data_IF_187176940076
#
_entry.id   IF_187176940076
#
_cell.length_a   1.000
_cell.length_b   1.000
_cell.length_c   1.000
_cell.angle_alpha   90.00
_cell.angle_beta   90.00
_cell.angle_gamma   90.00
#
_symmetry.space_group_name_H-M   'P 1'
#
loop_
_entity.id
_entity.type
_entity.pdbx_description
1 polymer ?
#
# COMPACT_ATOMS: atom_id res chain seq x y z
N UNK A 1 10.91 18.62 -25.00
CA UNK A 1 12.22 18.39 -24.06
C UNK A 1 13.30 18.89 -24.38
N UNK A 2 14.10 19.50 -25.22
CA UNK A 2 14.83 20.25 -25.92
C UNK A 2 14.71 21.79 -25.91
N UNK A 3 13.25 21.99 -26.77
CA UNK A 3 12.51 23.63 -26.61
C UNK A 3 12.06 24.21 -25.36
N UNK A 4 11.77 23.10 -24.24
CA UNK A 4 11.41 23.91 -22.37
C UNK A 4 13.15 24.25 -22.01
N UNK A 5 14.15 23.25 -22.62
CA UNK A 5 15.49 23.56 -21.60
C UNK A 5 15.89 24.61 -22.31
N UNK A 6 15.86 25.19 -23.64
CA UNK A 6 16.30 26.12 -24.09
C UNK A 6 15.12 27.39 -23.75
N UNK A 7 14.41 27.43 -23.25
CA UNK A 7 13.63 28.83 -22.86
C UNK A 7 13.81 29.10 -21.19
N UNK A 8 14.02 27.78 -20.38
CA UNK A 8 14.19 28.17 -18.97
C UNK A 8 16.25 28.40 -18.64
N UNK A 9 16.70 27.81 -20.00
CA UNK A 9 18.78 28.26 -19.84
C UNK A 9 18.69 29.38 -20.61
N UNK A 10 17.96 29.80 -21.81
CA UNK A 10 18.31 30.49 -22.62
C UNK A 10 19.92 30.44 -23.17
N UNK A 11 20.94 31.40 -22.88
CA UNK A 11 22.24 31.40 -23.43
C UNK A 11 23.10 30.13 -22.67
N UNK A 12 22.53 29.91 -21.53
CA UNK A 12 23.10 28.85 -20.44
C UNK A 12 23.33 27.43 -21.35
N UNK A 13 22.13 27.12 -22.06
CA UNK A 13 22.33 25.62 -22.48
C UNK A 13 23.04 25.28 -22.68
N UNK A 14 23.80 23.96 -22.30
CA UNK A 14 25.12 23.56 -23.12
C UNK A 14 24.41 21.55 -23.52
N UNK A 15 25.34 21.32 -24.45
CA UNK A 15 25.30 20.58 -25.02
C UNK A 15 25.15 18.91 -24.16
N UNK A 16 23.67 18.46 -24.54
CA UNK A 16 23.25 17.37 -23.79
C UNK A 16 23.06 16.00 -24.32
N UNK A 17 23.19 15.58 -24.01
CA UNK A 17 22.54 13.35 -24.07
C UNK A 17 20.81 13.68 -23.50
N UNK A 18 20.12 14.23 -24.41
CA UNK A 18 18.23 13.82 -24.12
C UNK A 18 17.98 12.60 -24.09
N UNK A 19 18.63 11.58 -23.74
CA UNK A 19 18.79 10.15 -23.89
C UNK A 19 19.02 9.40 -22.67
N UNK A 20 19.93 10.27 -22.02
CA UNK A 20 19.88 9.65 -20.51
C UNK A 20 18.85 9.72 -19.41
N UNK A 21 19.50 8.72 -18.35
CA UNK A 21 18.13 8.34 -17.30
C UNK A 21 19.00 8.30 -16.35
N UNK A 22 18.19 7.96 -15.14
CA UNK A 22 18.74 7.71 -13.66
C UNK A 22 19.39 6.47 -14.02
N UNK A 23 20.24 6.16 -13.18
CA UNK A 23 21.21 4.71 -12.93
C UNK A 23 19.51 4.16 -11.99
N UNK A 24 19.29 4.74 -11.34
CA UNK A 24 18.32 4.38 -9.86
C UNK A 24 17.57 5.19 -10.02
N UNK A 25 16.11 4.55 -10.38
CA UNK A 25 14.66 6.04 -9.86
C UNK A 25 14.63 6.02 -8.84
N UNK A 26 14.61 4.86 -7.79
CA UNK A 26 14.76 5.01 -6.45
C UNK A 26 15.37 6.38 -5.40
N UNK A 27 16.54 6.82 -6.01
CA UNK A 27 17.29 8.04 -5.08
C UNK A 27 16.52 9.02 -4.73
N UNK A 28 15.56 9.63 -5.33
CA UNK A 28 14.98 10.71 -5.75
C UNK A 28 13.47 10.61 -5.57
N UNK A 29 12.84 11.52 -4.68
CA UNK A 29 11.21 11.20 -4.49
C UNK A 29 10.95 13.05 -5.15
N UNK A 30 9.73 13.14 -5.10
CA UNK A 30 8.74 14.01 -6.30
C UNK A 30 9.65 14.97 -5.88
N UNK A 31 9.57 15.25 -4.70
CA UNK A 31 9.99 16.92 -4.23
C UNK A 31 11.32 17.52 -4.39
N UNK A 32 12.61 16.59 -4.85
CA UNK A 32 13.38 16.33 -4.89
C UNK A 32 13.67 16.84 -6.53
N UNK A 33 12.89 15.70 -7.60
CA UNK A 33 12.63 15.91 -8.98
C UNK A 33 12.30 17.63 -9.10
N UNK A 34 11.06 17.94 -8.24
CA UNK A 34 11.15 19.16 -8.62
C UNK A 34 11.93 20.33 -7.97
N UNK A 35 12.66 20.31 -7.15
CA UNK A 35 13.82 20.90 -6.88
C UNK A 35 14.74 21.27 -8.14
N UNK A 36 14.83 19.91 -8.82
CA UNK A 36 16.01 20.23 -9.65
C UNK A 36 14.87 20.43 -11.23
N UNK A 37 14.09 19.91 -11.48
CA UNK A 37 13.50 21.06 -12.46
C UNK A 37 13.52 22.53 -12.13
N UNK A 38 13.38 22.92 -10.85
CA UNK A 38 12.98 24.46 -10.69
C UNK A 38 14.52 24.93 -11.20
N UNK A 39 15.16 24.75 -11.52
CA UNK A 39 16.76 25.02 -11.50
C UNK A 39 16.71 25.72 -13.10
N UNK A 40 16.69 27.69 -12.66
CA UNK A 40 16.99 28.14 -14.06
C UNK A 40 17.64 28.76 -14.74
N UNK A 41 18.03 29.91 -15.55
CA UNK A 41 19.33 30.21 -15.76
C UNK A 41 19.46 31.57 -14.64
N UNK A 42 18.02 32.22 -13.71
CA UNK A 42 17.87 33.35 -13.23
C UNK A 42 18.19 32.65 -11.65
N UNK A 43 18.53 31.83 -11.06
CA UNK A 43 18.52 31.08 -9.55
C UNK A 43 19.75 30.19 -9.58
N UNK A 44 20.02 29.18 -10.73
CA UNK A 44 20.94 28.19 -10.66
C UNK A 44 22.10 28.87 -9.78
N UNK A 45 23.16 30.24 -9.59
CA UNK A 45 23.94 30.30 -8.82
C UNK A 45 23.53 30.33 -7.33
N UNK A 46 22.44 30.56 -6.90
CA UNK A 46 21.93 30.37 -5.56
C UNK A 46 21.47 28.62 -5.21
N UNK A 47 21.22 28.06 -6.26
CA UNK A 47 21.44 26.88 -6.04
C UNK A 47 22.61 26.14 -5.74
N UNK A 48 23.96 26.18 -6.61
CA UNK A 48 25.28 25.94 -6.48
C UNK A 48 25.67 26.44 -5.16
N UNK A 49 25.22 27.43 -4.46
CA UNK A 49 26.00 27.84 -3.29
C UNK A 49 25.45 26.80 -2.30
N UNK A 50 24.29 26.34 -2.17
CA UNK A 50 23.48 25.51 -1.41
C UNK A 50 24.29 24.26 -1.23
N UNK A 51 24.90 23.74 0.46
CA UNK A 51 25.37 22.99 -0.20
C UNK A 51 24.39 20.99 0.12
N UNK A 52 22.65 21.52 0.95
CA UNK A 52 21.48 20.55 0.29
C UNK A 52 21.48 20.25 -1.18
N UNK A 53 21.78 21.29 -2.28
CA UNK A 53 21.41 21.31 -3.51
C UNK A 53 22.63 20.51 -4.00
N UNK A 54 24.18 20.56 -3.67
CA UNK A 54 25.33 19.72 -3.69
C UNK A 54 25.16 18.44 -3.35
N UNK A 55 24.30 18.47 -2.10
CA UNK A 55 24.13 16.89 -1.52
C UNK A 55 22.85 16.36 -2.40
N UNK A 56 21.89 16.66 -2.86
CA UNK A 56 21.22 16.24 -3.54
C UNK A 56 21.67 15.71 -5.27
N UNK A 57 22.47 16.35 -5.83
CA UNK A 57 23.32 16.09 -6.61
C UNK A 57 24.05 15.04 -7.26
N UNK A 58 24.82 14.91 -5.30
CA UNK A 58 25.86 13.47 -5.09
C UNK A 58 25.07 12.57 -5.12
N UNK A 59 23.84 12.90 -4.21
CA UNK A 59 22.66 11.05 -4.26
C UNK A 59 22.56 10.74 -5.62
N UNK A 60 22.71 11.45 -6.94
CA UNK A 60 22.67 10.90 -8.34
C UNK A 60 24.48 10.63 -8.95
N UNK A 61 25.06 10.73 -8.01
CA UNK A 61 26.39 10.55 -8.62
C UNK A 61 26.48 11.82 -9.52
N UNK A 62 26.08 13.11 -9.56
CA UNK A 62 26.23 14.33 -10.33
C UNK A 62 27.23 15.06 -9.11
N UNK A 63 28.05 16.51 -10.42
CA UNK A 63 28.26 17.37 -9.27
C UNK A 63 27.67 18.26 -9.48
N UNK A 64 27.98 19.38 -8.48
CA UNK A 64 27.48 20.79 -8.44
C UNK A 64 27.63 21.43 -9.65
N UNK A 65 27.92 21.62 -10.60
CA UNK A 65 27.73 22.56 -11.77
C UNK A 65 27.06 22.65 -12.69
N UNK A 66 26.88 23.53 -13.20
CA UNK A 66 25.33 23.75 -14.52
C UNK A 66 25.35 22.28 -15.45
N UNK A 67 26.33 21.57 -15.90
CA UNK A 67 26.49 20.74 -16.69
C UNK A 67 25.45 19.92 -16.40
N UNK A 68 25.63 19.16 -14.84
CA UNK A 68 25.00 18.08 -14.09
C UNK A 68 24.09 18.66 -13.94
N UNK A 69 23.47 19.75 -13.30
CA UNK A 69 21.85 20.67 -13.34
C UNK A 69 21.31 19.95 -14.71
N UNK A 70 21.58 20.71 -15.70
CA UNK A 70 20.71 20.16 -17.13
C UNK A 70 20.83 18.96 -16.98
N UNK A 71 21.34 18.08 -17.13
CA UNK A 71 21.24 16.65 -17.21
C UNK A 71 20.39 15.99 -15.80
N UNK A 72 20.44 16.43 -14.94
CA UNK A 72 19.52 16.26 -14.19
C UNK A 72 18.21 16.06 -14.35
N UNK A 73 18.35 17.52 -15.14
CA UNK A 73 16.66 17.53 -15.27
C UNK A 73 16.32 16.58 -16.62
N UNK A 74 17.31 16.50 -17.69
CA UNK A 74 16.78 15.73 -18.73
C UNK A 74 16.64 14.46 -18.13
N UNK A 75 17.10 13.28 -16.95
CA UNK A 75 16.83 12.42 -16.61
C UNK A 75 15.88 12.15 -15.89
N UNK A 76 15.18 13.58 -15.09
CA UNK A 76 13.92 13.93 -14.31
C UNK A 76 12.89 13.72 -15.24
N UNK A 77 12.79 14.44 -16.34
CA UNK A 77 11.54 14.21 -17.75
C UNK A 77 11.66 12.88 -18.19
N UNK A 78 12.54 12.54 -18.48
CA UNK A 78 12.71 10.76 -18.66
C UNK A 78 11.79 10.11 -17.79
N UNK A 79 12.40 10.03 -16.70
CA UNK A 79 11.60 9.02 -15.69
C UNK A 79 10.53 9.38 -15.59
N UNK A 80 9.53 10.76 -15.47
CA UNK A 80 8.30 11.32 -15.50
C UNK A 80 7.70 10.75 -16.68
N UNK A 81 8.16 10.82 -18.00
CA UNK A 81 7.65 10.40 -19.31
C UNK A 81 7.82 8.84 -19.28
N UNK A 82 8.56 8.08 -18.59
CA UNK A 82 8.52 6.59 -18.32
C UNK A 82 7.55 5.71 -17.33
N UNK A 83 7.18 6.85 -16.64
CA UNK A 83 6.17 6.95 -15.64
C UNK A 83 6.36 6.23 -14.11
N UNK A 84 7.90 6.16 -14.01
CA UNK A 84 8.39 5.89 -12.48
C UNK A 84 7.48 6.76 -11.49
N UNK A 85 7.78 8.39 -11.85
CA UNK A 85 7.04 9.89 -10.68
C UNK A 85 5.49 9.93 -11.21
N UNK A 86 4.64 9.96 -10.71
CA UNK A 86 3.53 10.56 -10.53
C UNK A 86 3.79 12.51 -10.90
N UNK A 87 3.23 12.54 -12.25
CA UNK A 87 3.45 14.07 -12.89
C UNK A 87 2.27 15.04 -11.91
N UNK A 88 1.69 15.00 -11.10
CA UNK A 88 0.53 15.70 -10.29
C UNK A 88 1.39 15.98 -8.57
N UNK A 89 2.20 15.19 -8.28
CA UNK A 89 3.19 15.19 -7.35
C UNK A 89 4.25 16.34 -7.67
N UNK A 90 4.96 16.21 -8.87
CA UNK A 90 5.94 16.96 -9.17
C UNK A 90 5.08 18.42 -9.27
N UNK A 91 4.34 18.41 -10.14
CA UNK A 91 3.66 19.97 -10.48
C UNK A 91 3.04 20.44 -8.85
N UNK A 92 2.63 20.11 -7.77
CA UNK A 92 2.23 20.70 -6.62
C UNK A 92 3.56 20.76 -6.16
N UNK A 93 4.82 20.21 -6.24
CA UNK A 93 5.91 20.87 -5.52
C UNK A 93 6.50 21.68 -6.40
N UNK A 94 6.26 22.10 -7.84
CA UNK A 94 6.95 23.27 -8.20
C UNK A 94 5.99 24.53 -7.95
N UNK A 95 5.00 24.39 -7.85
CA UNK A 95 3.70 25.18 -7.38
C UNK A 95 3.99 25.71 -6.10
N UNK A 96 4.45 24.69 -4.95
CA UNK A 96 5.15 25.42 -3.61
C UNK A 96 6.31 26.15 -4.05
N UNK A 97 7.53 25.95 -5.16
CA UNK A 97 8.47 26.38 -5.31
C UNK A 97 8.77 27.81 -6.15
N UNK A 98 7.47 28.42 -6.31
CA UNK A 98 7.06 29.92 -7.12
C UNK A 98 7.35 30.37 -6.78
N UNK A 99 7.39 30.73 -4.91
CA UNK A 99 8.21 32.27 -4.57
C UNK A 99 9.77 32.08 -4.69
N UNK A 100 10.25 31.17 -5.19
CA UNK A 100 12.07 31.11 -5.34
C UNK A 100 11.59 31.47 -6.86
N UNK A 101 11.08 31.16 -7.82
CA UNK A 101 11.35 31.27 -9.10
C UNK A 101 10.20 31.36 -10.28
N UNK A 102 10.53 32.02 -10.69
CA UNK A 102 9.07 31.23 -12.32
C UNK A 102 9.14 30.00 -12.74
N UNK A 103 7.92 29.23 -12.31
CA UNK A 103 8.26 27.83 -12.91
C UNK A 103 7.49 27.51 -13.83
N UNK A 104 6.36 28.79 -14.11
CA UNK A 104 5.43 28.43 -15.42
C UNK A 104 5.01 27.43 -16.59
N UNK A 105 6.83 27.92 -16.87
CA UNK A 105 6.92 26.80 -18.37
C UNK A 105 7.03 25.73 -17.91
N UNK A 106 8.08 25.28 -16.76
CA UNK A 106 8.02 24.06 -16.39
C UNK A 106 6.74 23.05 -16.17
N UNK A 107 6.00 23.64 -15.48
CA UNK A 107 4.31 23.29 -14.75
C UNK A 107 4.08 23.08 -16.45
N UNK A 108 3.91 24.09 -17.19
CA UNK A 108 2.88 24.11 -18.29
C UNK A 108 3.21 23.06 -19.11
N UNK A 109 5.08 22.61 -19.31
CA UNK A 109 5.49 21.05 -19.99
C UNK A 109 5.01 20.34 -19.79
N UNK A 110 5.07 20.05 -18.21
CA UNK A 110 4.46 19.14 -17.79
C UNK A 110 3.17 17.96 -17.63
N UNK A 111 2.73 19.63 -17.75
CA UNK A 111 1.10 19.53 -18.01
C UNK A 111 0.42 18.82 -19.31
N UNK A 112 1.13 19.26 -20.12
CA UNK A 112 1.41 18.39 -21.64
C UNK A 112 1.73 17.59 -22.38
N UNK A 113 2.75 17.34 -20.77
CA UNK A 113 3.78 16.16 -21.09
C UNK A 113 2.92 14.43 -21.16
N UNK A 114 2.79 13.84 -22.03
CA UNK A 114 2.27 12.52 -22.20
C UNK A 114 3.70 11.60 -21.75
N UNK A 115 2.69 10.87 -20.11
CA UNK A 115 3.63 9.83 -19.66
C UNK A 115 3.12 8.53 -20.46
N UNK A 116 3.87 7.47 -20.44
CA UNK A 116 3.54 6.12 -20.37
C UNK A 116 2.84 5.74 -18.54
N UNK A 117 1.90 4.54 -19.30
CA UNK A 117 1.07 4.03 -18.11
C UNK A 117 1.88 3.04 -17.13
N UNK A 118 2.11 3.28 -16.22
CA UNK A 118 3.50 2.41 -15.66
C UNK A 118 2.57 1.81 -14.32
N UNK A 119 2.24 0.86 -15.26
CA UNK A 119 1.24 -0.62 -14.22
C UNK A 119 2.72 -1.38 -13.07
N UNK A 120 2.62 -0.61 -12.05
CA UNK A 120 3.37 -0.81 -11.06
C UNK A 120 3.18 -2.20 -10.52
N UNK A 121 1.68 -2.94 -10.36
CA UNK A 121 1.50 -3.99 -10.12
C UNK A 121 2.33 -5.23 -11.22
N UNK A 122 2.41 -4.94 -12.17
CA UNK A 122 2.77 -5.77 -12.87
C UNK A 122 4.54 -5.93 -13.31
N UNK A 123 4.63 -4.69 -12.81
CA UNK A 123 6.23 -4.57 -12.34
C UNK A 123 6.87 -5.16 -11.13
N UNK A 124 6.11 -5.09 -9.77
CA UNK A 124 6.29 -5.77 -8.48
C UNK A 124 5.84 -7.46 -8.93
N UNK A 125 4.82 -7.75 -9.53
CA UNK A 125 5.06 -9.41 -10.07
C UNK A 125 6.15 -9.82 -10.39
N UNK A 126 6.60 -9.35 -11.47
CA UNK A 126 7.57 -9.81 -12.44
C UNK A 126 9.12 -9.62 -11.44
N UNK A 127 9.13 -8.89 -11.01
CA UNK A 127 10.40 -8.16 -9.91
C UNK A 127 10.65 -9.36 -8.92
N UNK A 128 9.18 -10.21 -8.21
CA UNK A 128 8.82 -11.04 -7.60
C UNK A 128 9.09 -12.33 -8.11
N UNK A 129 9.08 -12.95 -9.20
CA UNK A 129 8.71 -13.70 -9.88
C UNK A 129 10.41 -14.13 -10.11
N UNK A 130 10.94 -13.14 -10.53
CA UNK A 130 12.41 -13.27 -10.60
C UNK A 130 12.75 -13.67 -9.03
N UNK A 131 13.01 -13.15 -8.41
CA UNK A 131 13.34 -12.97 -6.62
C UNK A 131 12.93 -14.47 -6.48
N UNK A 132 11.85 -15.26 -6.93
CA UNK A 132 11.80 -16.61 -6.47
C UNK A 132 12.26 -17.72 -7.65
N UNK A 133 12.99 -16.75 -9.05
CA UNK A 133 13.57 -17.81 -9.74
C UNK A 133 14.77 -17.80 -9.07
N UNK A 134 15.13 -16.90 -8.15
CA UNK A 134 16.77 -16.72 -7.69
C UNK A 134 16.61 -17.48 -6.57
N UNK A 135 15.50 -17.76 -5.78
CA UNK A 135 15.79 -18.67 -4.59
C UNK A 135 15.61 -20.11 -5.01
N UNK A 136 14.90 -20.52 -6.08
CA UNK A 136 14.77 -21.63 -6.66
C UNK A 136 16.28 -22.23 -7.06
N UNK A 137 16.81 -21.17 -8.19
CA UNK A 137 18.61 -21.73 -8.07
C UNK A 137 19.06 -21.93 -7.30
N UNK A 138 19.15 -20.95 -6.42
CA UNK A 138 19.94 -21.04 -4.63
C UNK A 138 19.41 -22.14 -4.52
N UNK A 139 18.99 -22.88 -4.38
CA UNK A 139 18.33 -23.68 -3.44
C UNK A 139 18.82 -25.11 -4.27
N UNK A 140 19.15 -25.27 -5.93
CA UNK A 140 19.37 -26.09 -6.33
C UNK A 140 21.08 -26.70 -6.18
N UNK A 141 21.52 -25.26 -6.37
CA UNK A 141 23.05 -25.11 -6.19
C UNK A 141 23.91 -25.56 -4.60
N UNK A 142 22.82 -24.97 -3.44
CA UNK A 142 23.32 -25.14 -2.07
C UNK A 142 23.27 -26.58 -2.19
N UNK A 143 24.50 -27.62 -1.33
CA UNK A 143 24.35 -28.75 -1.17
C UNK A 143 23.94 -28.86 0.65
N UNK A 144 24.42 -27.41 1.11
CA UNK A 144 23.11 -27.84 2.74
C UNK A 144 22.09 -27.60 3.13
N UNK A 145 21.92 -28.41 3.62
CA UNK A 145 20.43 -29.29 3.79
C UNK A 145 19.68 -27.39 4.82
N UNK A 146 20.18 -27.05 5.67
CA UNK A 146 19.72 -25.80 6.64
C UNK A 146 19.51 -24.74 5.77
N UNK A 147 20.12 -24.33 4.33
CA UNK A 147 20.14 -23.06 3.95
C UNK A 147 19.72 -23.62 3.37
N UNK A 148 18.71 -24.67 2.51
CA UNK A 148 17.19 -24.99 1.12
C UNK A 148 16.80 -24.81 2.61
N UNK A 149 16.46 -25.54 3.39
CA UNK A 149 15.20 -25.05 4.37
C UNK A 149 15.06 -23.66 4.75
N UNK A 150 16.21 -22.75 4.91
CA UNK A 150 15.82 -21.79 5.45
C UNK A 150 15.38 -20.74 3.62
N UNK A 151 15.72 -21.29 2.62
CA UNK A 151 15.41 -20.71 1.32
C UNK A 151 13.80 -20.61 1.06
N UNK A 152 13.09 -21.90 1.88
CA UNK A 152 12.09 -22.48 1.29
C UNK A 152 11.02 -21.89 2.34
N UNK A 153 11.36 -21.51 3.59
CA UNK A 153 10.58 -21.40 4.62
C UNK A 153 10.65 -19.34 4.20
N UNK A 154 11.59 -19.13 3.65
CA UNK A 154 11.48 -17.53 2.74
C UNK A 154 10.52 -17.27 1.96
N UNK A 155 10.53 -18.67 1.00
CA UNK A 155 9.54 -18.40 -0.67
C UNK A 155 8.14 -18.31 0.22
N UNK A 156 8.13 -19.46 1.02
CA UNK A 156 6.54 -19.59 1.63
C UNK A 156 5.84 -18.46 2.51
N UNK A 157 7.01 -18.03 2.87
CA UNK A 157 6.74 -16.92 3.88
C UNK A 157 6.61 -15.38 2.93
N UNK A 158 7.18 -15.23 1.97
CA UNK A 158 7.08 -14.00 1.16
C UNK A 158 5.81 -14.13 0.04
N UNK A 159 5.31 -15.78 -0.02
CA UNK A 159 4.08 -16.16 -0.61
C UNK A 159 2.95 -15.89 -0.14
N UNK A 160 2.81 -16.11 1.47
CA UNK A 160 1.59 -15.74 2.00
C UNK A 160 1.73 -15.09 2.96
N UNK A 161 2.17 -13.50 2.48
CA UNK A 161 2.90 -12.00 3.09
C UNK A 161 0.92 -11.87 3.17
N UNK A 162 0.44 -11.23 3.60
CA UNK A 162 -0.84 -10.74 3.86
C UNK A 162 -0.83 -9.21 3.67
N UNK A 163 -2.07 -8.73 2.97
CA UNK A 163 -1.91 -7.20 2.99
C UNK A 163 -3.45 -6.86 3.73
N UNK A 164 -3.12 -7.03 5.14
CA UNK A 164 -4.22 -6.47 5.91
C UNK A 164 -4.85 -4.81 5.87
N UNK A 165 -5.93 -4.25 5.29
CA UNK A 165 -6.62 -3.26 5.32
C UNK A 165 -7.69 -3.07 6.63
N UNK A 166 -7.58 -2.47 7.31
CA UNK A 166 -8.31 -1.94 8.55
C UNK A 166 -8.78 -0.67 8.62
N UNK A 167 -10.29 -0.71 8.54
CA UNK A 167 -11.18 0.09 7.84
C UNK A 167 -11.88 0.72 9.56
N UNK A 168 -11.68 1.54 10.23
CA UNK A 168 -11.94 2.02 11.13
C UNK A 168 -13.24 3.85 11.36
N UNK A 169 -13.91 3.84 12.61
CA UNK A 169 -14.71 4.93 11.95
C UNK A 169 -15.65 4.59 13.03
N UNK A 170 -16.99 5.62 13.51
CA UNK A 170 -17.65 5.73 14.35
C UNK A 170 -18.87 4.85 13.82
N UNK A 171 -20.01 4.25 14.82
CA UNK A 171 -21.14 3.38 14.06
C UNK A 171 -21.97 4.46 13.45
N UNK A 172 -22.68 3.73 12.56
CA UNK A 172 -23.35 4.40 11.39
C UNK A 172 -22.69 5.43 9.97
N UNK A 173 -21.28 5.64 10.17
CA UNK A 173 -20.99 6.29 9.49
C UNK A 173 -20.54 5.67 8.10
N UNK A 174 -21.59 4.34 7.97
CA UNK A 174 -21.62 4.17 6.50
C UNK A 174 -20.06 2.71 6.61
N UNK A 175 -19.44 2.67 7.30
CA UNK A 175 -18.53 1.47 6.76
C UNK A 175 -18.52 0.09 5.86
N UNK A 176 -19.52 -0.02 6.37
CA UNK A 176 -20.24 -2.17 5.66
C UNK A 176 -20.67 -1.51 4.24
N UNK A 177 -21.18 -0.07 4.32
CA UNK A 177 -21.46 0.03 2.64
C UNK A 177 -20.52 0.40 1.63
N UNK A 178 -19.41 1.49 2.58
CA UNK A 178 -18.33 1.44 1.51
C UNK A 178 -18.00 0.64 1.15
N UNK A 179 -17.63 -0.67 2.10
CA UNK A 179 -17.27 -1.98 1.85
C UNK A 179 -17.50 -2.67 0.71
N UNK A 180 -19.18 -2.96 0.54
CA UNK A 180 -19.66 -3.18 -0.49
C UNK A 180 -19.63 -2.67 -1.77
N UNK A 181 -19.44 -1.54 -1.82
CA UNK A 181 -19.29 -0.57 -3.28
C UNK A 181 -17.71 -1.48 -3.48
N UNK A 182 -16.49 -1.15 -2.58
CA UNK A 182 -15.60 -1.43 -3.00
C UNK A 182 -15.61 -2.64 -3.62
N UNK A 183 -16.18 -3.73 -2.91
CA UNK A 183 -16.28 -5.29 -3.25
C UNK A 183 -17.03 -5.72 -4.72
N UNK A 184 -17.78 -4.61 -4.57
CA UNK A 184 -18.99 -4.54 -5.58
C UNK A 184 -19.60 -5.94 -5.14
N UNK A 185 -20.02 -5.98 -4.27
CA UNK A 185 -20.48 -7.15 -3.91
C UNK A 185 -21.54 -6.79 -2.09
N UNK A 186 -22.79 -7.68 -2.13
CA UNK A 186 -23.57 -7.01 -0.61
C UNK A 186 -22.93 -7.92 0.48
N UNK A 187 -21.79 -7.96 0.63
CA UNK A 187 -21.31 -8.88 1.77
C UNK A 187 -21.39 -8.44 3.28
N UNK A 188 -21.15 -7.20 3.60
CA UNK A 188 -21.50 -6.54 4.87
C UNK A 188 -22.82 -6.62 5.26
N UNK A 189 -23.66 -6.30 6.00
CA UNK A 189 -25.39 -6.45 6.18
C UNK A 189 -25.66 -5.05 5.91
N UNK A 190 -25.90 -4.55 4.76
CA UNK A 190 -27.32 -3.49 4.66
C UNK A 190 -28.67 -4.01 4.61
N UNK A 191 -28.83 -5.88 5.25
CA UNK A 191 -30.20 -6.62 5.56
C UNK A 191 -30.57 -6.99 6.92
N UNK A 192 -30.96 -6.28 7.86
CA UNK A 192 -31.73 -6.91 9.21
C UNK A 192 -30.95 -7.95 10.22
N UNK A 193 -29.32 -7.77 10.21
CA UNK A 193 -28.86 -8.36 11.51
C UNK A 193 -28.15 -7.25 11.65
N UNK A 194 -27.92 -6.82 12.80
CA UNK A 194 -27.59 -5.46 13.88
C UNK A 194 -26.44 -5.33 13.89
N UNK A 195 -25.24 -4.52 13.07
CA UNK A 195 -24.27 -3.97 12.80
C UNK A 195 -23.20 -4.15 13.84
N UNK A 196 -22.29 -4.80 13.80
CA UNK A 196 -20.63 -4.30 14.29
C UNK A 196 -20.98 -4.20 16.00
N UNK A 197 -21.07 -5.40 16.23
CA UNK A 197 -20.46 -5.46 18.08
C UNK A 197 -19.08 -6.91 17.67
N UNK A 198 -18.57 -7.29 16.29
CA UNK A 198 -17.67 -7.99 16.68
C UNK A 198 -16.73 -7.82 15.27
N UNK A 199 -15.50 -8.32 15.55
CA UNK A 199 -14.31 -8.00 14.38
C UNK A 199 -14.10 -8.60 13.29
N UNK A 200 -14.36 -8.45 12.15
CA UNK A 200 -14.98 -8.98 10.84
C UNK A 200 -13.53 -9.07 10.40
N UNK A 201 -12.94 -10.21 9.21
CA UNK A 201 -12.22 -10.33 8.63
C UNK A 201 -12.64 -10.51 7.59
N UNK A 202 -12.45 -10.12 6.49
CA UNK A 202 -12.75 -10.52 5.11
C UNK A 202 -11.30 -11.02 4.08
N UNK A 203 -11.57 -12.39 3.80
CA UNK A 203 -10.52 -12.92 2.90
C UNK A 203 -10.06 -13.53 2.01
N UNK A 204 -9.64 -14.35 1.14
CA UNK A 204 -9.87 -15.02 -0.51
C UNK A 204 -10.12 -16.54 0.25
N UNK A 205 -11.24 -16.90 -0.25
CA UNK A 205 -10.80 -18.53 -0.51
C UNK A 205 -11.77 -18.93 -2.28
N UNK A 206 -11.36 -19.97 -2.66
CA UNK A 206 -12.73 -20.70 -3.98
C UNK A 206 -13.96 -20.62 -3.52
N UNK A 207 -13.90 -21.30 -2.30
CA UNK A 207 -15.10 -21.53 -1.74
C UNK A 207 -15.51 -20.26 -0.79
N UNK A 208 -16.91 -20.31 -0.63
CA UNK A 208 -17.77 -19.19 0.31
C UNK A 208 -18.15 -19.74 1.45
N UNK A 209 -17.62 -19.37 2.62
CA UNK A 209 -17.69 -20.04 4.23
C UNK A 209 -16.86 -18.66 5.06
N UNK A 210 -17.74 -19.03 6.19
CA UNK A 210 -17.10 -18.70 7.48
C UNK A 210 -16.74 -19.28 8.43
N UNK A 211 -15.95 -18.40 9.22
CA UNK A 211 -15.24 -19.30 11.04
C UNK A 211 -15.30 -18.29 11.90
N UNK A 212 -16.54 -18.81 12.67
CA UNK A 212 -16.81 -17.87 13.73
C UNK A 212 -15.44 -18.36 15.34
N UNK A 213 -15.00 -17.21 15.36
CA UNK A 213 -14.00 -17.91 16.68
C UNK A 213 -14.69 -17.07 17.57
N UNK A 214 -14.80 -18.50 18.78
CA UNK A 214 -15.32 -17.63 20.06
C UNK A 214 -14.22 -17.50 21.34
N UNK A 215 -14.36 -16.44 22.38
CA UNK A 215 -13.84 -16.35 23.14
C UNK A 215 -13.54 -17.71 24.00
N UNK A 216 -11.72 -17.43 24.72
CA UNK A 216 -11.49 -18.73 25.34
C UNK A 216 -12.25 -17.95 26.91
N UNK A 217 -11.53 -19.58 28.12
CA UNK A 217 -12.69 -19.01 29.07
C UNK A 217 -11.89 -18.18 29.80
N UNK A 218 -10.35 -17.76 29.86
CA UNK A 218 -9.76 -16.69 30.48
C UNK A 218 -9.72 -15.45 29.72
N UNK A 219 -10.12 -15.58 28.59
CA UNK A 219 -10.31 -13.93 28.07
C UNK A 219 -11.97 -13.86 28.60
N UNK A 220 -13.14 -14.84 28.19
CA UNK A 220 -14.42 -14.60 28.85
C UNK A 220 -14.25 -14.53 30.18
N UNK A 221 -13.62 -14.81 31.62
CA UNK A 221 -13.86 -14.22 32.48
C UNK A 221 -12.95 -13.13 32.70
N UNK A 222 -12.09 -12.04 32.19
CA UNK A 222 -11.98 -11.23 32.25
C UNK A 222 -12.81 -10.16 31.63
N UNK A 223 -13.44 -10.42 30.96
CA UNK A 223 -14.83 -9.39 30.19
C UNK A 223 -15.49 -9.54 31.72
N UNK A 224 -16.11 -10.67 31.90
CA UNK A 224 -16.97 -10.98 32.97
C UNK A 224 -16.51 -9.86 34.15
N UNK A 225 -15.34 -10.11 34.87
CA UNK A 225 -14.61 -9.32 35.41
C UNK A 225 -14.92 -7.65 35.40
N UNK A 226 -14.50 -7.30 34.12
CA UNK A 226 -14.37 -5.71 33.78
C UNK A 226 -15.81 -5.10 33.88
N UNK A 227 -16.92 -6.13 33.48
CA UNK A 227 -18.07 -5.69 33.54
C UNK A 227 -19.25 -5.93 34.79
N UNK A 228 -18.24 -6.53 35.25
CA UNK A 228 -19.16 -6.88 37.39
C UNK A 228 -20.41 -7.90 36.45
N UNK A 229 -20.91 -8.48 35.61
CA UNK A 229 -21.75 -9.25 35.28
C UNK A 229 -21.58 -10.69 35.56
N UNK A 230 -21.90 -11.26 36.98
CA UNK A 230 -22.08 -12.44 37.62
C UNK A 230 -22.93 -13.36 36.63
N UNK A 231 -24.06 -13.02 36.22
CA UNK A 231 -24.96 -13.79 35.86
C UNK A 231 -25.48 -13.84 34.22
N UNK A 232 -24.45 -13.12 33.60
CA UNK A 232 -25.18 -13.25 32.09
C UNK A 232 -24.69 -14.63 31.55
N UNK A 233 -25.21 -14.97 30.95
CA UNK A 233 -25.28 -16.47 29.89
C UNK A 233 -24.55 -17.80 30.12
N UNK A 234 -24.92 -18.27 31.82
CA UNK A 234 -24.01 -19.31 32.44
C UNK A 234 -24.62 -20.65 31.37
N UNK A 235 -25.60 -20.62 30.83
CA UNK A 235 -25.90 -21.90 29.83
C UNK A 235 -25.18 -22.25 28.78
N UNK A 236 -25.81 -21.08 27.97
CA UNK A 236 -24.95 -21.13 26.42
C UNK A 236 -23.97 -21.22 26.13
N UNK A 237 -22.75 -20.44 27.26
CA UNK A 237 -21.35 -20.23 27.30
C UNK A 237 -20.90 -21.43 27.98
N UNK A 238 -21.48 -22.24 28.33
CA UNK A 238 -20.63 -23.49 28.45
C UNK A 238 -20.64 -24.36 26.96
N UNK A 239 -21.21 -23.90 26.02
CA UNK A 239 -20.97 -24.61 25.01
C UNK A 239 -19.91 -24.64 24.08
N UNK A 240 -20.01 -23.11 23.99
CA UNK A 240 -18.98 -22.41 23.49
C UNK A 240 -17.56 -21.78 24.33
N UNK A 241 -17.61 -21.32 25.27
CA UNK A 241 -16.45 -21.16 25.76
C UNK A 241 -15.79 -22.33 26.76
N UNK A 242 -14.83 -22.74 26.14
CA UNK A 242 -13.79 -23.92 26.47
C UNK A 242 -12.34 -22.95 26.84
N UNK A 243 -11.58 -23.80 27.55
CA UNK A 243 -10.06 -23.05 27.80
C UNK A 243 -9.45 -22.98 27.00
N UNK A 244 -9.46 -23.57 25.84
CA UNK A 244 -9.17 -23.40 24.49
C UNK A 244 -9.53 -22.40 23.91
N UNK A 245 -9.72 -21.53 22.83
CA UNK A 245 -10.63 -20.92 21.98
C UNK A 245 -11.19 -22.14 20.74
N UNK A 246 -12.62 -21.98 20.78
CA UNK A 246 -13.42 -23.04 19.66
C UNK A 246 -13.30 -21.79 18.47
N UNK A 247 -13.06 -23.00 17.09
CA UNK A 247 -13.17 -22.33 15.96
C UNK A 247 -14.55 -23.28 15.42
N UNK A 248 -15.41 -22.57 14.57
CA UNK A 248 -16.68 -22.63 14.04
C UNK A 248 -16.43 -22.63 12.72
N UNK A 249 -16.13 -23.01 11.61
CA UNK A 249 -16.63 -23.34 10.77
C UNK A 249 -18.33 -23.69 9.71
N UNK A 250 -18.45 -23.00 9.44
CA UNK A 250 -20.11 -22.89 8.91
C UNK A 250 -20.23 -22.28 7.54
N UNK A 251 -21.54 -22.70 7.13
CA UNK A 251 -21.84 -22.38 5.56
C UNK A 251 -22.41 -20.19 6.08
N UNK A 252 -22.62 -19.46 4.97
CA UNK A 252 -22.59 -18.00 5.07
C UNK A 252 -23.96 -18.17 5.69
N UNK A 253 -25.18 -18.87 5.08
CA UNK A 253 -26.42 -19.24 5.38
C UNK A 253 -26.19 -19.11 7.20
N UNK A 254 -25.62 -20.06 7.31
CA UNK A 254 -25.93 -20.19 8.97
C UNK A 254 -25.26 -18.94 9.95
N UNK A 255 -24.35 -17.88 8.76
CA UNK A 255 -23.85 -17.20 9.63
C UNK A 255 -25.16 -16.42 10.46
N UNK A 256 -26.41 -15.94 10.00
CA UNK A 256 -27.74 -14.96 10.77
C UNK A 256 -28.17 -15.84 11.31
N UNK A 257 -27.43 -17.18 11.98
CA UNK A 257 -28.22 -17.58 13.19
C UNK A 257 -27.23 -16.76 14.12
N UNK A 258 -26.44 -17.12 14.09
CA UNK A 258 -24.82 -16.55 14.91
C UNK A 258 -24.48 -15.00 14.98
N UNK A 259 -24.48 -14.46 14.36
CA UNK A 259 -24.82 -12.73 13.99
C UNK A 259 -25.60 -11.71 14.27
N UNK A 260 -26.45 -12.22 14.68
CA UNK A 260 -27.87 -11.29 14.52
C UNK A 260 -27.73 -10.51 16.09
N UNK A 261 -27.17 -9.45 16.23
CA UNK A 261 -27.04 -8.61 17.73
C UNK A 261 -28.64 -9.30 18.68
N UNK A 262 -29.83 -9.98 17.71
CA UNK A 262 -31.03 -10.23 18.36
C UNK A 262 -30.70 -11.63 19.26
N UNK A 263 -29.14 -11.79 18.61
CA UNK A 263 -29.00 -13.53 19.18
C UNK A 263 -27.93 -13.34 20.38
N UNK A 264 -27.91 -13.66 21.72
CA UNK A 264 -27.31 -13.49 22.75
C UNK A 264 -25.54 -14.00 22.37
N UNK A 265 -26.24 -15.37 21.62
CA UNK A 265 -24.59 -15.89 21.08
C UNK A 265 -23.65 -14.86 20.62
N UNK A 266 -24.09 -13.96 20.14
CA UNK A 266 -23.04 -12.82 19.00
C UNK A 266 -22.43 -12.38 20.62
N UNK A 267 -22.48 -11.85 21.36
CA UNK A 267 -21.45 -11.43 22.50
C UNK A 267 -20.76 -12.35 22.75
N UNK A 268 -20.66 -13.43 22.41
CA UNK A 268 -19.32 -14.63 23.05
C UNK A 268 -18.65 -14.98 21.45
N UNK A 269 -19.02 -14.35 20.56
CA UNK A 269 -18.38 -14.15 19.38
C UNK A 269 -16.90 -13.50 19.64
N UNK A 270 -15.53 -13.66 19.62
CA UNK A 270 -14.30 -12.55 19.17
C UNK A 270 -13.98 -12.27 18.08
N UNK A 271 -14.07 -13.16 17.15
CA UNK A 271 -13.96 -12.77 15.73
C UNK A 271 -15.07 -13.63 14.83
N UNK A 272 -15.41 -13.05 13.52
CA UNK A 272 -15.65 -13.63 12.35
C UNK A 272 -14.65 -13.56 11.01
N UNK A 273 -14.34 -14.74 10.60
CA UNK A 273 -13.64 -14.91 9.47
C UNK A 273 -14.77 -15.15 7.91
N UNK A 274 -14.73 -13.86 7.39
CA UNK A 274 -15.83 -14.30 6.31
C UNK A 274 -14.75 -15.20 4.93
N UNK A 275 -14.67 -15.70 3.79
CA UNK A 275 -14.17 -16.17 3.11
C UNK A 275 -14.84 -16.40 1.74
N UNK A 276 -14.75 -15.65 0.76
CA UNK A 276 -15.02 -15.42 -0.60
C UNK A 276 -14.35 -15.15 -1.42
N UNK A 277 -14.88 -15.80 -2.72
CA UNK A 277 -14.24 -15.66 -4.12
C UNK A 277 -14.16 -14.23 -4.82
N UNK A 278 -13.41 -13.15 -3.67
CA UNK A 278 -13.35 -12.05 -4.99
C UNK A 278 -12.18 -11.69 -5.32
N UNK A 279 -12.07 -11.36 -6.51
CA UNK A 279 -10.69 -10.51 -7.25
C UNK A 279 -9.75 -9.81 -6.36
N UNK A 280 -10.65 -8.84 -5.89
CA UNK A 280 -9.84 -7.73 -4.68
C UNK A 280 -9.25 -8.35 -3.96
N UNK A 281 -9.90 -9.84 -3.22
CA UNK A 281 -8.98 -10.15 -2.21
C UNK A 281 -7.79 -11.36 -2.22
N UNK A 282 -7.95 -11.87 -3.89
CA UNK A 282 -7.10 -12.73 -4.41
C UNK A 282 -5.37 -12.31 -4.50
N UNK A 283 -5.13 -11.54 -4.01
CA UNK A 283 -3.52 -11.15 -4.01
C UNK A 283 -3.63 -10.80 -2.73
N UNK A 284 -3.45 -11.69 -1.77
CA UNK A 284 -3.85 -11.69 -0.72
C UNK A 284 -4.00 -10.71 0.55
N UNK A 285 -5.02 -9.77 0.16
CA UNK A 285 -5.36 -8.79 0.30
C UNK A 285 -6.75 -9.47 1.61
N UNK A 286 -6.26 -8.60 3.08
CA UNK A 286 -7.14 -8.57 3.83
C UNK A 286 -8.25 -7.95 4.38
N UNK A 287 -9.27 -7.68 4.18
CA UNK A 287 -10.29 -6.19 4.83
C UNK A 287 -10.62 -6.85 6.21
N UNK A 288 -10.09 -6.00 7.51
CA UNK A 288 -10.68 -5.84 9.18
C UNK A 288 -11.85 -4.66 9.05
N UNK A 289 -13.02 -4.91 9.16
CA UNK A 289 -13.90 -4.34 9.50
C UNK A 289 -13.82 -4.63 10.88
N UNK A 290 -13.82 -3.32 11.26
CA UNK A 290 -13.39 -2.84 13.04
C UNK A 290 -14.94 -2.29 13.68
N UNK A 291 -15.44 -3.21 14.85
CA UNK A 291 -16.91 -2.38 15.71
C UNK A 291 -16.55 -0.81 15.52
#
# INVERSE_FOLDING_TARGET
MLEILQKIWKKHLLYLDLSSNFNDTSLLDASELAILLSANAENYERYLSLKDFDCLLNKIDLRADIYSIQLAQVMSINSIKAGFFLKDDIIKALELLKNLSKQDDMISFLKALQTKTYDKKTEFNSSFNELNKINEKLALLSKDEDIRQRLKLAKDKFANTHFVVAITGVMNAGKSSMLNALLKNEILGVSNIPETANLTVLKYDEKSRASIYFWSKKEWQSILSSLALSDFLQEESKLYIKDEAVIKDISLQELKNFSSAKNQISALIKKIELFYPLDFLKDGIEIVDTP
#
